data_IF_889542421715
#
_entry.id   IF_889542421715
#
_cell.length_a   1.000
_cell.length_b   1.000
_cell.length_c   1.000
_cell.angle_alpha   90.00
_cell.angle_beta   90.00
_cell.angle_gamma   90.00
#
_symmetry.space_group_name_H-M   'P 1'
#
loop_
_entity.id
_entity.type
_entity.pdbx_description
1 polymer ?
#
# COMPACT_ATOMS: atom_id res chain seq x y z
N UNK A 1 -4.61 2.63 22.79
CA UNK A 1 -5.38 2.80 21.38
C UNK A 1 -4.13 2.38 20.77
N UNK A 2 -4.06 1.77 19.64
CA UNK A 2 -3.09 1.55 18.68
C UNK A 2 -2.83 2.16 17.69
N UNK A 3 -1.71 2.96 17.34
CA UNK A 3 -1.42 3.59 16.25
C UNK A 3 -2.07 3.66 14.78
N UNK A 4 -3.00 4.51 14.55
CA UNK A 4 -4.09 3.83 13.65
C UNK A 4 -3.02 3.56 11.92
N UNK A 5 -1.94 4.49 11.73
CA UNK A 5 -1.41 4.52 10.86
C UNK A 5 0.38 3.68 10.78
N UNK A 6 -0.09 2.81 11.90
CA UNK A 6 0.61 1.46 11.62
C UNK A 6 0.06 0.00 11.48
N UNK A 7 -1.14 0.60 11.44
CA UNK A 7 -2.30 -0.84 10.80
C UNK A 7 -1.64 -1.09 9.00
N UNK A 8 -1.61 -2.07 8.83
CA UNK A 8 -1.72 -2.56 7.31
C UNK A 8 -3.22 -2.13 6.51
N UNK A 9 -4.45 -3.04 7.20
CA UNK A 9 -5.27 -2.60 6.97
C UNK A 9 -5.99 -1.22 6.70
N UNK A 10 -5.40 -0.74 7.44
CA UNK A 10 -5.90 1.38 7.27
C UNK A 10 -5.33 1.61 6.39
N UNK A 11 -3.85 1.18 6.75
CA UNK A 11 -3.34 2.31 5.48
C UNK A 11 -3.44 1.43 3.76
N UNK A 12 -3.70 0.42 3.71
CA UNK A 12 -4.12 -0.36 2.26
C UNK A 12 -5.61 0.58 2.26
N UNK A 13 -6.33 0.67 3.23
CA UNK A 13 -7.91 1.41 2.97
C UNK A 13 -7.28 2.68 2.12
N UNK A 14 -6.93 3.47 2.67
CA UNK A 14 -6.40 5.08 2.72
C UNK A 14 -5.58 4.78 1.10
N UNK A 15 -5.04 4.08 0.87
CA UNK A 15 -4.26 3.84 -0.43
C UNK A 15 -5.48 3.74 -1.49
N UNK A 16 -5.97 2.72 -1.46
CA UNK A 16 -7.34 2.57 -1.88
C UNK A 16 -8.07 3.44 -2.47
N UNK A 17 -8.33 4.34 -1.19
CA UNK A 17 -9.33 5.71 -1.35
C UNK A 17 -8.94 6.81 -2.30
N UNK A 18 -7.21 6.87 -1.83
CA UNK A 18 -6.42 7.76 -2.84
C UNK A 18 -6.74 7.75 -4.22
N UNK A 19 -6.66 6.01 -4.16
CA UNK A 19 -6.11 5.91 -5.68
C UNK A 19 -7.82 6.39 -6.53
N UNK A 20 -8.78 5.62 -5.69
CA UNK A 20 -9.98 6.33 -6.32
C UNK A 20 -11.04 7.70 -6.50
N UNK A 21 -10.38 8.21 -5.67
CA UNK A 21 -10.14 9.66 -6.01
C UNK A 21 -9.07 10.52 -6.63
N UNK A 22 -8.64 9.45 -7.46
CA UNK A 22 -7.50 9.50 -8.54
C UNK A 22 -6.39 10.25 -7.92
N UNK A 23 -5.83 10.11 -7.30
CA UNK A 23 -4.33 10.69 -6.77
C UNK A 23 -3.52 10.03 -7.71
N UNK A 24 -2.21 10.51 -8.24
CA UNK A 24 -1.15 10.03 -8.94
C UNK A 24 -0.40 9.25 -8.13
N UNK A 25 -0.58 7.62 -8.06
CA UNK A 25 -0.14 6.44 -7.43
C UNK A 25 1.03 6.65 -7.02
N UNK A 26 2.13 7.08 -7.47
CA UNK A 26 3.39 7.70 -7.29
C UNK A 26 3.77 8.60 -5.96
N UNK A 27 2.24 9.49 -5.93
CA UNK A 27 2.65 10.12 -4.81
C UNK A 27 1.73 9.95 -3.74
N UNK A 28 0.62 8.53 -3.97
CA UNK A 28 0.00 8.53 -2.56
C UNK A 28 0.94 7.25 -1.92
N UNK A 29 1.43 6.25 -2.67
CA UNK A 29 2.03 5.34 -2.03
C UNK A 29 3.55 5.90 -1.49
N UNK A 30 4.36 7.33 -1.77
CA UNK A 30 5.24 7.88 -1.13
C UNK A 30 4.70 8.54 0.37
N UNK A 31 3.35 9.30 0.04
CA UNK A 31 2.89 9.70 1.20
C UNK A 31 2.49 8.57 2.33
N UNK A 32 2.21 7.41 1.95
CA UNK A 32 1.95 5.90 2.88
C UNK A 32 3.11 5.70 3.68
N UNK A 33 4.46 5.68 2.75
CA UNK A 33 5.48 4.77 3.08
C UNK A 33 5.76 5.83 4.42
N UNK A 34 6.00 7.15 3.95
CA UNK A 34 6.54 8.48 4.67
C UNK A 34 5.78 8.35 5.98
N UNK A 35 4.22 8.32 6.13
CA UNK A 35 3.49 8.57 7.21
C UNK A 35 4.09 7.21 8.12
N UNK A 36 3.98 5.80 7.46
CA UNK A 36 4.47 4.65 8.21
C UNK A 36 5.57 4.62 8.94
N UNK A 37 6.75 5.34 8.30
CA UNK A 37 7.77 4.99 8.67
C UNK A 37 8.05 6.15 10.10
N UNK A 38 6.94 7.77 9.85
CA UNK A 38 7.14 8.28 10.65
C UNK A 38 6.15 8.27 11.66
N UNK A 39 5.75 6.91 11.81
CA UNK A 39 4.85 6.37 12.74
C UNK A 39 5.60 5.54 13.61
N UNK A 40 6.78 5.38 13.31
CA UNK A 40 7.89 4.30 14.25
C UNK A 40 8.27 2.98 13.74
N UNK A 41 7.39 2.72 12.25
CA UNK A 41 8.00 1.33 11.60
C UNK A 41 9.34 1.33 11.26
N UNK A 42 9.67 0.04 11.58
CA UNK A 42 10.67 -0.61 10.75
C UNK A 42 11.00 -0.48 9.92
N UNK A 43 9.70 -0.84 8.45
CA UNK A 43 9.90 -1.29 7.43
C UNK A 43 8.72 -0.60 7.03
N UNK A 44 8.10 -1.02 5.68
CA UNK A 44 6.92 -0.91 4.86
C UNK A 44 7.23 -1.73 3.40
N UNK A 45 6.15 -2.37 3.11
CA UNK A 45 5.86 -2.84 1.62
C UNK A 45 4.96 -2.57 1.09
N UNK A 46 4.91 -1.65 0.20
CA UNK A 46 3.39 -1.44 -0.47
C UNK A 46 3.66 -2.18 -2.22
N UNK A 47 2.40 -2.90 -2.71
CA UNK A 47 2.24 -3.41 -3.92
C UNK A 47 1.02 -2.87 -4.28
N UNK A 48 1.06 -2.39 -5.69
CA UNK A 48 -0.15 -2.31 -6.04
C UNK A 48 -0.02 -2.61 -7.49
N UNK A 49 -1.57 -3.65 -8.02
CA UNK A 49 -1.33 -4.09 -9.09
C UNK A 49 -2.41 -3.88 -9.97
N UNK A 50 -2.43 -3.56 -11.00
CA UNK A 50 -3.83 -3.64 -11.60
C UNK A 50 -3.56 -2.54 -13.50
N UNK A 51 -4.58 -2.34 -13.87
CA UNK A 51 -4.60 -1.40 -15.19
C UNK A 51 -4.08 0.01 -14.25
N UNK A 52 -3.29 0.52 -13.79
CA UNK A 52 -3.12 1.47 -13.61
C UNK A 52 -2.89 2.57 -14.26
N UNK A 53 -3.49 3.76 -13.75
CA UNK A 53 -3.80 5.26 -14.48
C UNK A 53 -5.10 4.85 -15.62
N UNK A 54 -5.59 3.60 -15.84
CA UNK A 54 -6.44 3.29 -17.14
C UNK A 54 -5.63 3.21 -18.31
N UNK A 55 -4.21 2.68 -18.39
CA UNK A 55 -3.65 1.71 -19.56
C UNK A 55 -4.10 0.50 -19.86
N UNK A 56 -4.00 -0.17 -20.91
CA UNK A 56 -4.51 -1.28 -21.33
C UNK A 56 -3.92 -2.64 -20.70
N UNK A 57 -2.83 -2.56 -20.46
CA UNK A 57 -2.07 -3.46 -19.92
C UNK A 57 -1.43 -3.48 -18.71
N UNK A 58 -2.49 -4.15 -17.60
CA UNK A 58 -2.07 -4.61 -16.18
C UNK A 58 -0.82 -4.31 -15.83
N UNK A 59 -0.15 -3.73 -14.70
CA UNK A 59 1.16 -3.73 -14.22
C UNK A 59 1.32 -3.80 -12.82
N UNK A 60 2.17 -4.13 -12.23
CA UNK A 60 2.62 -4.19 -10.73
C UNK A 60 3.38 -2.65 -10.23
N UNK A 61 2.99 -2.24 -9.11
CA UNK A 61 4.21 -1.45 -8.69
C UNK A 61 4.67 -1.29 -7.57
N UNK A 62 5.79 -1.66 -7.02
CA UNK A 62 5.97 -1.93 -5.80
C UNK A 62 7.18 -1.04 -4.95
N UNK A 63 6.68 -0.30 -4.08
CA UNK A 63 7.94 0.30 -3.23
C UNK A 63 8.06 -0.32 -1.41
N UNK A 64 9.14 -0.29 -1.37
CA UNK A 64 9.71 -0.92 -0.47
C UNK A 64 10.52 0.03 0.67
N UNK A 65 10.42 0.09 1.83
CA UNK A 65 11.04 1.18 2.39
C UNK A 65 11.59 0.47 3.99
N UNK A 66 13.07 1.07 4.58
CA UNK A 66 13.29 0.17 5.66
C UNK A 66 13.09 -1.59 5.75
N UNK A 67 13.12 -2.31 6.58
CA UNK A 67 13.47 -3.53 6.77
C UNK A 67 11.86 -4.37 6.78
N UNK A 68 11.64 -4.86 5.87
CA UNK A 68 10.51 -5.94 5.61
C UNK A 68 11.40 -7.19 5.30
N UNK A 69 11.67 -8.34 5.94
CA UNK A 69 12.29 -9.46 6.01
C UNK A 69 10.96 -10.09 6.24
N UNK A 70 10.02 -11.07 5.04
CA UNK A 70 9.16 -11.91 4.43
C UNK A 70 9.84 -13.54 5.25
N UNK A 71 10.98 -13.80 4.92
CA UNK A 71 11.21 -15.23 5.39
C UNK A 71 11.48 -15.56 7.38
N UNK A 72 11.25 -14.50 7.84
CA UNK A 72 12.15 -14.43 9.45
C UNK A 72 10.33 -14.74 10.28
N UNK A 73 9.63 -16.04 10.34
CA UNK A 73 8.43 -16.30 10.92
C UNK A 73 8.27 -15.20 12.64
N UNK A 74 9.46 -15.20 13.24
CA UNK A 74 9.41 -14.18 14.34
C UNK A 74 9.03 -12.74 13.72
N UNK A 75 9.55 -12.30 13.11
CA UNK A 75 9.02 -10.86 12.40
C UNK A 75 7.75 -10.38 12.48
N UNK A 76 6.97 -9.53 13.56
CA UNK A 76 6.24 -9.44 13.84
C UNK A 76 5.30 -8.01 12.23
N UNK A 77 4.62 -8.63 11.71
CA UNK A 77 4.68 -8.43 9.96
C UNK A 77 2.97 -8.06 9.86
N UNK A 78 2.30 -7.01 9.77
CA UNK A 78 1.06 -6.77 9.67
C UNK A 78 0.56 -6.96 8.22
N UNK A 79 -0.24 -7.85 7.38
CA UNK A 79 -0.38 -7.68 6.32
C UNK A 79 -2.00 -7.53 6.42
N UNK A 80 -2.44 -6.62 4.77
CA UNK A 80 -3.62 -6.64 4.17
C UNK A 80 -3.85 -6.23 2.86
N UNK A 81 -5.09 -6.79 2.25
CA UNK A 81 -4.89 -6.24 0.84
C UNK A 81 -6.81 -5.86 0.88
N UNK A 82 -6.43 -4.81 -0.03
CA UNK A 82 -7.63 -3.97 -0.39
C UNK A 82 -7.78 -3.83 -1.35
N UNK A 83 -8.74 -3.40 -2.03
CA UNK A 83 -9.10 -3.19 -3.38
C UNK A 83 -10.03 -2.02 -3.50
N UNK A 84 -9.24 -1.29 -4.73
CA UNK A 84 -10.09 -0.10 -5.23
C UNK A 84 -10.57 0.03 -6.46
N UNK A 85 -12.11 0.59 -6.49
CA UNK A 85 -12.60 0.25 -7.76
C UNK A 85 -13.05 1.55 -8.39
N UNK A 86 -12.23 1.34 -9.72
CA UNK A 86 -12.37 2.05 -10.93
C UNK A 86 -13.27 1.80 -12.09
N UNK A 87 -13.26 2.91 -12.67
CA UNK A 87 -14.13 2.68 -13.89
C UNK A 87 -13.65 1.52 -14.28
N UNK A 88 -12.40 1.30 -14.80
CA UNK A 88 -11.45 0.86 -15.65
C UNK A 88 -11.09 -0.80 -15.09
N UNK A 89 -11.89 -1.15 -14.30
CA UNK A 89 -11.47 -2.32 -13.39
C UNK A 89 -10.76 -2.22 -11.71
N UNK A 90 -10.92 -2.96 -11.27
CA UNK A 90 -10.04 -3.13 -9.71
C UNK A 90 -8.49 -2.91 -9.72
N UNK A 91 -8.06 -2.17 -8.91
CA UNK A 91 -7.07 -2.23 -8.37
C UNK A 91 -6.51 -2.82 -7.05
N UNK A 92 -5.88 -3.73 -7.40
CA UNK A 92 -5.64 -4.63 -5.97
C UNK A 92 -4.43 -4.05 -4.81
N UNK A 93 -4.64 -3.57 -3.78
CA UNK A 93 -3.60 -2.64 -2.92
C UNK A 93 -2.87 -3.89 -2.23
N UNK A 94 -1.42 -3.94 -1.49
CA UNK A 94 -1.15 -5.02 -0.77
C UNK A 94 -0.30 -3.95 -0.14
N UNK A 95 -0.23 -4.41 1.53
CA UNK A 95 0.25 -3.34 2.56
C UNK A 95 1.16 -4.83 2.88
N UNK A 96 2.62 -4.39 3.46
CA UNK A 96 3.28 -5.22 4.56
C UNK A 96 4.04 -4.26 5.61
#
# INVERSE_FOLDING_TARGET
MGNPSLSAKIVARELADAIENRTPLRTAMRQALKRVLKAGAKGIKVLVSGRLNGVEIARDKMYIEGNVTLSTLRTDIDYALEEAQMSYGVIGVKVW
#
